data_IF_873435571574
#
_entry.id   IF_873435571574
#
_cell.length_a   1.000
_cell.length_b   1.000
_cell.length_c   1.000
_cell.angle_alpha   90.00
_cell.angle_beta   90.00
_cell.angle_gamma   90.00
#
_symmetry.space_group_name_H-M   'P 1'
#
loop_
_entity.id
_entity.type
_entity.pdbx_description
1 polymer ?
#
# COMPACT_ATOMS: atom_id res chain seq x y z
N UNK A 1 5.96 -21.19 10.44
CA UNK A 1 5.73 -19.71 10.95
C UNK A 1 4.45 -18.72 10.05
N UNK A 2 3.79 -18.33 10.61
CA UNK A 2 2.51 -17.41 10.33
C UNK A 2 3.08 -15.88 10.29
N UNK A 3 3.20 -15.19 9.01
CA UNK A 3 3.34 -13.89 9.14
C UNK A 3 2.86 -13.26 10.56
N UNK A 4 3.73 -12.35 11.19
CA UNK A 4 3.39 -11.87 11.77
C UNK A 4 2.26 -10.92 12.45
N UNK A 5 1.50 -10.90 11.61
CA UNK A 5 0.45 -9.68 10.85
C UNK A 5 -1.26 -10.89 11.04
N UNK A 6 -0.85 -11.68 10.91
CA UNK A 6 -2.27 -13.07 11.64
C UNK A 6 -2.55 -13.14 13.01
N UNK A 7 -3.88 -12.63 13.19
CA UNK A 7 -4.59 -12.70 14.54
C UNK A 7 -4.40 -13.93 14.85
N UNK A 8 -4.24 -14.54 16.42
CA UNK A 8 -4.34 -15.77 16.29
C UNK A 8 -5.71 -16.47 16.31
N UNK A 9 -6.22 -17.89 16.18
CA UNK A 9 -7.68 -18.30 15.68
C UNK A 9 -7.96 -18.11 17.63
N UNK A 10 -9.39 -17.39 17.67
CA UNK A 10 -9.64 -17.17 19.00
C UNK A 10 -9.38 -16.29 19.74
N UNK A 11 -9.09 -15.27 18.42
CA UNK A 11 -8.97 -13.44 18.81
C UNK A 11 -10.88 -12.80 18.67
N UNK A 12 -10.94 -12.33 19.94
CA UNK A 12 -12.42 -11.68 19.38
C UNK A 12 -12.69 -11.04 18.33
N UNK A 13 -11.58 -10.30 17.67
CA UNK A 13 -11.76 -9.86 16.47
C UNK A 13 -12.08 -10.37 15.25
N UNK A 14 -11.25 -11.83 15.08
CA UNK A 14 -11.55 -13.14 14.11
C UNK A 14 -12.96 -13.33 14.11
N UNK A 15 -13.52 -13.80 15.63
CA UNK A 15 -14.45 -14.08 15.48
C UNK A 15 -15.90 -12.96 15.33
N UNK A 16 -15.42 -11.78 15.45
CA UNK A 16 -16.09 -11.15 14.78
C UNK A 16 -16.64 -11.13 13.32
N UNK A 17 -15.47 -10.73 12.82
CA UNK A 17 -15.22 -10.79 11.18
C UNK A 17 -15.80 -12.22 10.76
N UNK A 18 -15.71 -13.37 10.99
CA UNK A 18 -16.17 -14.44 10.92
C UNK A 18 -17.73 -14.28 10.61
N UNK A 19 -18.00 -13.97 12.02
CA UNK A 19 -20.23 -13.86 12.36
C UNK A 19 -20.60 -12.93 11.03
N UNK A 20 -19.50 -11.64 11.23
CA UNK A 20 -20.07 -10.27 10.42
C UNK A 20 -20.12 -11.39 8.62
N UNK A 21 -19.19 -12.06 8.17
CA UNK A 21 -19.04 -12.74 7.36
C UNK A 21 -19.86 -14.09 6.63
N UNK A 22 -20.42 -14.43 8.01
CA UNK A 22 -21.54 -15.57 7.68
C UNK A 22 -22.48 -14.73 7.98
N UNK A 23 -22.81 -14.25 8.47
CA UNK A 23 -24.10 -13.15 8.50
C UNK A 23 -24.54 -12.54 7.17
N UNK A 24 -23.73 -11.88 6.46
CA UNK A 24 -24.02 -11.36 5.39
C UNK A 24 -24.06 -12.66 3.83
N UNK A 25 -23.25 -13.79 4.16
CA UNK A 25 -23.57 -14.64 3.61
C UNK A 25 -24.79 -15.44 3.38
N UNK A 26 -25.28 -15.57 4.68
CA UNK A 26 -26.89 -16.15 4.93
C UNK A 26 -28.02 -15.16 4.44
N UNK A 27 -27.42 -13.69 4.48
CA UNK A 27 -28.75 -12.62 3.24
C UNK A 27 -28.71 -13.39 2.06
N UNK A 28 -27.64 -13.25 1.70
CA UNK A 28 -27.16 -13.09 0.32
C UNK A 28 -27.76 -14.77 -0.52
N UNK A 29 -27.52 -16.24 0.62
CA UNK A 29 -27.41 -17.12 -0.21
C UNK A 29 -28.74 -17.25 0.03
N UNK A 30 -29.55 -17.35 1.22
CA UNK A 30 -31.18 -17.29 1.36
C UNK A 30 -32.12 -16.22 0.50
N UNK A 31 -31.68 -15.27 -0.40
CA UNK A 31 -32.25 -14.25 -1.24
C UNK A 31 -33.29 -13.23 -0.23
N UNK A 32 -32.35 -13.06 1.26
CA UNK A 32 -33.38 -12.39 2.53
C UNK A 32 -33.74 -11.18 1.04
N UNK A 33 -34.80 -10.64 1.75
CA UNK A 33 -35.75 -9.19 0.97
C UNK A 33 -35.42 -8.57 1.73
N UNK A 34 -34.70 -7.17 1.39
CA UNK A 34 -34.45 -5.83 1.32
C UNK A 34 -35.58 -5.02 1.44
N UNK A 35 -35.77 -4.96 2.71
CA UNK A 35 -37.68 -4.02 2.75
C UNK A 35 -37.86 -2.68 2.02
N UNK A 36 -36.79 -2.07 1.83
CA UNK A 36 -36.55 -1.32 1.37
C UNK A 36 -36.87 -0.78 -0.27
N UNK A 37 -36.05 -2.13 -0.64
CA UNK A 37 -35.97 -2.03 -2.44
C UNK A 37 -36.62 -3.05 -2.54
N UNK A 38 -37.57 -4.29 -1.66
CA UNK A 38 -38.38 -4.99 -1.93
C UNK A 38 -38.18 -5.57 -3.32
N UNK A 39 -36.49 -6.41 -2.69
CA UNK A 39 -36.01 -7.04 -3.69
C UNK A 39 -34.70 -7.90 -2.92
N UNK A 40 -34.07 -9.19 -3.18
CA UNK A 40 -33.74 -9.71 -2.44
C UNK A 40 -31.97 -8.81 -2.42
N UNK A 41 -31.58 -8.58 -1.18
CA UNK A 41 -30.57 -7.85 -0.42
C UNK A 41 -29.22 -8.77 -1.35
N UNK A 42 -28.05 -7.91 -2.17
CA UNK A 42 -26.83 -7.68 -3.18
C UNK A 42 -25.32 -7.21 -2.78
N UNK A 43 -24.81 -7.80 -2.70
CA UNK A 43 -23.48 -7.62 -1.88
C UNK A 43 -23.13 -6.01 -1.79
N UNK A 44 -23.11 -5.62 -2.57
CA UNK A 44 -23.38 -4.13 -3.24
C UNK A 44 -24.04 -3.19 -2.08
N UNK A 45 -25.10 -3.63 -1.94
CA UNK A 45 -26.10 -3.14 -0.70
C UNK A 45 -25.33 -3.12 0.68
N UNK A 46 -24.37 -3.80 1.00
CA UNK A 46 -23.76 -3.63 1.97
C UNK A 46 -22.61 -2.61 2.23
N UNK A 47 -21.95 -2.15 2.99
CA UNK A 47 -21.38 -1.11 3.27
C UNK A 47 -20.79 -1.81 4.86
N UNK A 48 -19.44 -2.17 4.97
CA UNK A 48 -19.13 -2.20 6.49
C UNK A 48 -17.73 -0.91 6.94
N UNK A 49 -17.99 0.13 8.11
CA UNK A 49 -17.47 1.30 8.11
C UNK A 49 -16.85 0.98 9.30
N UNK A 50 -15.35 1.09 9.17
CA UNK A 50 -14.39 0.62 10.54
C UNK A 50 -13.84 2.12 10.65
N UNK A 51 -13.49 2.18 12.23
CA UNK A 51 -12.74 3.52 12.69
C UNK A 51 -11.16 3.85 11.55
N UNK A 52 -10.70 2.37 11.97
CA UNK A 52 -9.10 2.50 11.38
C UNK A 52 -9.04 1.42 10.66
N UNK A 53 -8.24 1.45 9.83
CA UNK A 53 -7.60 0.35 9.12
C UNK A 53 -6.88 -0.74 9.76
N UNK A 54 -6.36 -1.91 9.36
CA UNK A 54 -6.15 -3.02 10.93
C UNK A 54 -5.46 -4.06 10.59
N UNK A 55 -5.74 -5.19 11.29
CA UNK A 55 -5.60 -6.17 10.77
C UNK A 55 -7.17 -6.97 11.03
N UNK A 56 -8.12 -5.81 11.83
CA UNK A 56 -9.63 -6.47 11.64
C UNK A 56 -10.00 -6.52 10.44
N UNK A 57 -9.38 -5.38 9.60
CA UNK A 57 -10.08 -4.76 8.33
C UNK A 57 -9.94 -6.15 7.32
N UNK A 58 -8.10 -6.80 7.52
CA UNK A 58 -7.69 -7.85 6.47
C UNK A 58 -8.58 -9.16 6.69
N UNK A 59 -8.83 -9.39 7.87
CA UNK A 59 -9.36 -10.71 8.61
C UNK A 59 -11.16 -10.24 7.89
N UNK A 60 -11.68 -9.44 8.05
CA UNK A 60 -13.03 -9.17 7.39
C UNK A 60 -13.34 -9.56 6.42
N UNK A 61 -12.25 -9.24 5.57
CA UNK A 61 -12.16 -9.05 4.21
C UNK A 61 -11.66 -10.44 3.77
N UNK A 62 -10.87 -11.60 4.37
CA UNK A 62 -10.76 -12.73 4.36
C UNK A 62 -11.65 -13.73 4.61
N UNK A 63 -12.32 -13.42 5.90
CA UNK A 63 -13.67 -14.00 6.46
C UNK A 63 -14.63 -13.88 5.09
N UNK A 64 -15.01 -12.97 4.17
CA UNK A 64 -15.92 -12.64 3.33
C UNK A 64 -15.54 -13.66 2.23
N UNK A 65 -14.60 -13.07 1.72
CA UNK A 65 -13.57 -14.53 1.01
C UNK A 65 -13.64 -15.59 1.07
N UNK A 66 -13.36 -16.23 2.16
CA UNK A 66 -13.69 -17.88 2.63
C UNK A 66 -15.18 -17.90 2.43
N UNK A 67 -15.87 -17.20 1.78
CA UNK A 67 -17.28 -17.49 1.79
C UNK A 67 -17.99 -17.19 0.69
N UNK A 68 -17.00 -17.17 -0.47
CA UNK A 68 -17.48 -16.64 -1.61
C UNK A 68 -18.25 -15.48 -2.07
N UNK A 69 -18.35 -14.30 -0.62
CA UNK A 69 -18.99 -12.86 -1.12
C UNK A 69 -18.30 -12.45 -1.88
N UNK A 70 -18.33 -11.30 -2.92
CA UNK A 70 -18.01 -10.34 -3.13
C UNK A 70 -17.37 -9.33 -2.42
N UNK A 71 -16.18 -8.90 -2.44
CA UNK A 71 -16.18 -7.36 -1.35
C UNK A 71 -15.45 -6.70 -2.23
N UNK A 72 -15.38 -5.69 -2.33
CA UNK A 72 -15.02 -4.02 -3.23
C UNK A 72 -14.03 -4.11 -1.71
N UNK A 73 -13.38 -3.93 -1.27
CA UNK A 73 -12.30 -3.49 -0.42
C UNK A 73 -10.97 -4.21 -0.01
N UNK A 74 -10.71 -4.28 -1.27
CA UNK A 74 -8.90 -4.03 -1.30
C UNK A 74 -8.98 -2.79 -2.15
N UNK A 75 -8.82 -1.48 -2.06
CA UNK A 75 -7.59 -1.10 -1.54
C UNK A 75 -7.17 0.25 -1.73
N UNK A 76 -7.17 0.95 -0.74
CA UNK A 76 -5.93 1.67 -0.82
C UNK A 76 -4.59 0.75 -0.40
N UNK A 77 -4.14 0.13 -1.29
CA UNK A 77 -3.20 -0.57 -1.86
C UNK A 77 -2.00 0.73 -1.54
N UNK A 78 -1.44 0.65 -0.37
CA UNK A 78 0.12 1.06 -0.77
C UNK A 78 0.49 1.34 -1.71
N UNK A 79 0.23 1.89 -3.11
CA UNK A 79 0.75 1.35 -4.15
C UNK A 79 2.06 0.87 -4.36
N UNK A 80 2.96 1.54 -3.76
CA UNK A 80 4.92 1.59 -3.29
C UNK A 80 4.97 0.19 -2.64
N UNK A 81 4.04 -0.51 -1.79
CA UNK A 81 4.31 -1.96 -1.30
C UNK A 81 4.47 -2.90 -2.39
N UNK A 82 3.55 -2.66 -3.51
CA UNK A 82 3.14 -3.66 -4.82
C UNK A 82 4.45 -3.85 -5.10
N UNK A 83 5.21 -4.95 -5.68
CA UNK A 83 6.26 -5.62 -6.22
C UNK A 83 6.49 -5.01 -7.48
N UNK A 84 5.64 -5.08 -8.53
CA UNK A 84 5.31 -4.54 -9.19
C UNK A 84 5.97 -2.83 -9.60
N UNK A 85 5.46 -2.32 -7.99
CA UNK A 85 6.16 -1.20 -8.46
C UNK A 85 7.21 -0.86 -7.49
N UNK A 86 7.96 -1.60 -6.69
CA UNK A 86 9.04 -1.97 -5.80
C UNK A 86 10.26 -2.05 -7.47
N UNK A 87 9.81 -2.45 -8.07
CA UNK A 87 10.72 -3.27 -9.44
C UNK A 87 10.78 -2.02 -9.89
N UNK A 88 9.67 -0.99 -10.43
CA UNK A 88 9.65 0.20 -11.29
C UNK A 88 10.51 1.24 -10.42
N UNK A 89 10.81 1.23 -9.55
CA UNK A 89 11.01 2.62 -7.96
C UNK A 89 12.26 2.06 -8.20
N UNK A 90 12.71 0.80 -8.22
CA UNK A 90 14.64 0.00 -8.29
C UNK A 90 15.32 0.99 -9.42
N UNK A 91 14.16 0.48 -10.35
CA UNK A 91 14.71 0.97 -11.38
C UNK A 91 14.88 2.37 -12.14
N UNK A 92 14.23 3.22 -11.59
CA UNK A 92 14.47 4.66 -11.66
C UNK A 92 15.58 5.24 -10.84
N UNK A 93 15.58 4.29 -9.49
CA UNK A 93 16.58 5.01 -8.90
C UNK A 93 17.71 4.53 -9.04
N UNK A 94 17.99 3.41 -10.13
CA UNK A 94 19.15 3.25 -10.86
C UNK A 94 19.70 4.28 -11.92
N UNK A 95 18.69 4.74 -12.11
CA UNK A 95 18.86 5.67 -13.70
C UNK A 95 19.14 7.41 -12.66
N UNK A 96 18.52 7.21 -11.60
CA UNK A 96 19.33 8.82 -10.67
C UNK A 96 20.94 8.29 -10.14
N UNK A 97 20.95 7.01 -9.70
CA UNK A 97 22.27 6.98 -8.85
C UNK A 97 22.88 5.58 -9.38
N UNK A 98 23.22 5.25 -10.60
CA UNK A 98 23.84 3.86 -11.05
C UNK A 98 24.99 3.62 -9.86
N UNK A 99 25.54 4.26 -9.06
CA UNK A 99 26.48 3.79 -8.12
C UNK A 99 26.09 3.64 -7.12
N UNK A 100 24.40 2.74 -6.53
CA UNK A 100 23.72 2.32 -5.78
C UNK A 100 23.68 1.05 -5.69
N UNK A 101 24.81 0.51 -4.88
CA UNK A 101 24.84 -1.27 -5.86
C UNK A 101 23.44 -1.97 -5.04
N UNK A 102 22.52 -1.33 -4.11
CA UNK A 102 21.53 -1.59 -3.35
C UNK A 102 20.68 -2.13 -4.52
N UNK A 103 20.11 -0.87 -5.00
CA UNK A 103 19.21 -0.95 -6.20
C UNK A 103 19.49 -1.41 -7.63
N UNK A 104 21.31 -1.67 -7.55
CA UNK A 104 21.61 -2.02 -8.96
C UNK A 104 21.09 -3.67 -8.68
N UNK A 105 21.82 -3.87 -7.68
CA UNK A 105 21.22 -5.38 -7.29
C UNK A 105 19.77 -6.01 -7.44
N UNK A 106 18.82 -4.65 -7.09
CA UNK A 106 17.74 -5.25 -6.64
C UNK A 106 17.12 -5.03 -8.51
N UNK A 107 17.69 -4.56 -8.75
CA UNK A 107 16.98 -4.47 -10.62
C UNK A 107 17.78 -5.32 -11.05
N UNK A 108 19.07 -6.35 -10.77
CA UNK A 108 19.87 -7.20 -11.79
C UNK A 108 19.04 -8.68 -11.44
N UNK A 109 18.43 -8.70 -9.63
CA UNK A 109 17.30 -9.74 -9.76
C UNK A 109 15.97 -9.97 -10.23
N UNK A 110 15.66 -8.70 -10.75
CA UNK A 110 13.99 -8.25 -11.05
C UNK A 110 13.87 -8.80 -11.90
N UNK A 111 12.89 -8.82 -12.45
CA UNK A 111 12.02 -9.47 -13.51
C UNK A 111 12.18 -8.72 -14.86
N UNK A 112 13.37 -8.02 -15.12
CA UNK A 112 13.72 -7.93 -16.26
C UNK A 112 15.03 -8.13 -16.60
N UNK A 113 15.83 -8.40 -15.44
CA UNK A 113 17.05 -9.09 -16.13
C UNK A 113 17.19 -10.92 -15.09
N UNK A 114 16.58 -10.86 -14.45
CA UNK A 114 16.65 -11.85 -13.73
C UNK A 114 17.56 -12.84 -12.87
N UNK A 115 18.76 -12.40 -12.80
CA UNK A 115 20.32 -12.86 -12.01
C UNK A 115 19.64 -13.65 -10.95
N UNK A 116 20.35 -14.78 -11.01
CA UNK A 116 20.43 -15.83 -9.69
C UNK A 116 21.21 -15.32 -8.69
N UNK A 117 21.34 -15.65 -7.40
CA UNK A 117 22.23 -15.40 -6.57
C UNK A 117 23.27 -15.84 -6.69
N UNK A 118 23.96 -16.38 -7.69
CA UNK A 118 25.13 -16.89 -7.89
C UNK A 118 25.75 -16.08 -9.03
N UNK A 119 24.83 -15.54 -9.60
CA UNK A 119 25.23 -14.75 -11.06
C UNK A 119 25.63 -13.43 -10.01
N UNK A 120 24.91 -12.92 -9.18
CA UNK A 120 24.68 -11.57 -8.64
C UNK A 120 26.40 -11.84 -7.64
N UNK A 121 26.61 -12.92 -6.89
CA UNK A 121 27.77 -13.02 -5.89
C UNK A 121 29.02 -13.13 -6.44
N UNK A 122 29.02 -14.21 -7.87
CA UNK A 122 30.26 -13.77 -8.74
C UNK A 122 30.58 -12.48 -9.69
N UNK A 123 29.69 -11.54 -9.77
CA UNK A 123 29.66 -10.28 -9.82
C UNK A 123 30.02 -9.81 -8.85
N UNK A 124 29.58 -9.31 -7.11
CA UNK A 124 29.82 -8.79 -6.36
C UNK A 124 31.04 -9.16 -5.67
N UNK A 125 31.43 -10.28 -5.61
CA UNK A 125 32.58 -10.88 -4.54
C UNK A 125 34.37 -10.32 -5.20
N UNK A 126 34.96 -9.86 -4.87
CA UNK A 126 36.26 -9.07 -4.78
C UNK A 126 35.82 -7.80 -5.62
N UNK A 127 35.18 -6.87 -6.29
CA UNK A 127 35.09 -5.90 -6.91
C UNK A 127 35.33 -4.81 -6.30
N UNK A 128 36.71 -3.86 -7.36
CA UNK A 128 36.96 -3.00 -6.24
C UNK A 128 36.19 -1.35 -6.67
N UNK A 129 35.02 -1.60 -7.02
CA UNK A 129 34.12 -0.20 -7.89
C UNK A 129 32.79 -0.85 -7.44
N UNK A 130 31.67 -0.06 -8.05
CA UNK A 130 30.28 -0.52 -8.05
C UNK A 130 29.82 -1.91 -8.49
N UNK A 131 28.46 -2.38 -8.41
CA UNK A 131 27.96 -3.42 -9.23
C UNK A 131 28.16 -3.12 -10.73
N UNK A 132 27.39 -1.77 -10.86
CA UNK A 132 27.58 -1.41 -12.37
C UNK A 132 28.49 -0.86 -13.21
N UNK A 133 30.30 -0.59 -12.50
CA UNK A 133 31.53 -0.34 -13.43
C UNK A 133 31.91 -2.05 -13.15
N UNK A 134 31.15 -2.97 -12.56
CA UNK A 134 31.60 -4.19 -12.30
C UNK A 134 31.12 -5.18 -13.35
N UNK A 135 30.33 -5.13 -13.89
CA UNK A 135 28.75 -5.42 -14.82
C UNK A 135 29.37 -5.17 -16.41
N UNK A 136 29.85 -3.53 -16.28
CA UNK A 136 30.10 -3.04 -17.71
C UNK A 136 31.95 -3.85 -18.08
N UNK A 137 32.53 -4.05 -16.94
CA UNK A 137 34.27 -4.35 -16.89
C UNK A 137 33.84 -6.13 -17.87
N UNK A 138 32.82 -6.54 -17.30
CA UNK A 138 32.67 -8.32 -17.41
C UNK A 138 31.72 -8.51 -18.27
N UNK A 139 30.91 -7.39 -19.26
CA UNK A 139 30.07 -7.22 -20.26
C UNK A 139 30.31 -8.79 -21.31
N UNK A 140 31.64 -8.83 -21.85
CA UNK A 140 31.98 -9.65 -22.70
C UNK A 140 32.62 -11.11 -22.03
N UNK A 141 31.79 -11.35 -20.87
CA UNK A 141 32.13 -12.83 -20.28
C UNK A 141 31.13 -13.40 -20.17
N UNK A 142 29.66 -13.20 -20.13
CA UNK A 142 28.33 -13.65 -20.47
C UNK A 142 27.68 -13.21 -21.05
N UNK A 143 27.13 -13.43 -21.81
CA UNK A 143 25.07 -13.41 -22.40
C UNK A 143 24.42 -12.90 -22.03
N UNK A 144 24.37 -13.08 -20.98
CA UNK A 144 23.68 -12.34 -19.19
C UNK A 144 24.30 -11.18 -19.07
N UNK A 145 25.90 -10.85 -18.89
CA UNK A 145 25.78 -9.46 -18.35
C UNK A 145 26.17 -9.07 -19.30
N UNK A 146 26.45 -9.12 -21.20
CA UNK A 146 25.86 -8.53 -22.25
C UNK A 146 24.93 -7.99 -21.84
N UNK A 147 23.47 -8.64 -21.78
CA UNK A 147 22.41 -7.88 -22.08
C UNK A 147 22.13 -6.81 -20.94
N UNK A 148 22.67 -7.84 -18.93
CA UNK A 148 22.19 -6.28 -18.57
C UNK A 148 23.09 -5.30 -18.48
N UNK A 149 24.16 -4.84 -18.97
CA UNK A 149 24.80 -3.80 -19.39
C UNK A 149 24.08 -2.90 -20.50
N UNK A 150 23.90 -3.54 -21.71
CA UNK A 150 23.23 -3.12 -22.68
C UNK A 150 21.63 -2.60 -22.24
N UNK A 151 20.80 -3.51 -21.38
CA UNK A 151 19.75 -2.50 -20.49
C UNK A 151 19.55 -1.63 -19.90
N UNK A 152 20.83 -2.04 -18.73
CA UNK A 152 21.41 -0.84 -18.06
C UNK A 152 21.61 0.56 -18.51
N UNK A 153 22.63 0.30 -19.87
CA UNK A 153 23.05 1.09 -20.25
C UNK A 153 21.88 2.07 -21.19
N UNK A 154 20.86 1.32 -20.89
CA UNK A 154 19.59 2.35 -22.45
C UNK A 154 19.04 2.69 -21.02
N UNK A 155 18.61 2.38 -19.60
CA UNK A 155 17.96 2.87 -18.96
C UNK A 155 18.64 4.60 -18.83
N UNK A 156 20.00 4.27 -18.52
CA UNK A 156 20.48 5.70 -18.02
C UNK A 156 20.85 6.90 -19.47
N UNK A 157 20.75 6.06 -20.91
CA UNK A 157 20.44 7.19 -21.73
C UNK A 157 19.14 7.74 -21.97
N UNK A 158 17.98 7.16 -21.07
CA UNK A 158 16.67 8.06 -21.03
C UNK A 158 16.76 8.65 -20.05
N UNK A 159 17.09 8.19 -18.56
CA UNK A 159 16.71 9.44 -17.62
C UNK A 159 16.74 10.50 -16.93
N UNK A 160 18.06 11.15 -18.23
CA UNK A 160 18.22 12.71 -18.31
C UNK A 160 17.03 13.28 -19.18
N UNK A 161 16.57 12.66 -20.41
CA UNK A 161 16.11 13.69 -20.98
C UNK A 161 14.59 12.94 -21.34
N UNK A 162 13.94 12.07 -20.64
CA UNK A 162 12.30 12.04 -20.42
C UNK A 162 11.65 12.11 -19.18
N UNK A 163 10.44 12.53 -19.41
CA UNK A 163 9.87 12.81 -18.06
C UNK A 163 9.20 11.40 -17.54
N UNK A 164 8.96 11.31 -16.29
CA UNK A 164 8.58 10.39 -15.63
C UNK A 164 7.99 9.35 -16.45
N UNK A 165 6.88 9.70 -16.87
CA UNK A 165 5.35 8.83 -18.05
C UNK A 165 6.44 8.34 -19.00
N UNK A 166 7.31 9.18 -19.86
CA UNK A 166 7.46 8.72 -21.30
C UNK A 166 8.86 7.75 -20.27
N UNK A 167 9.52 7.43 -19.66
CA UNK A 167 10.64 6.94 -19.32
C UNK A 167 9.82 5.44 -18.96
N UNK A 168 8.67 5.36 -17.75
CA UNK A 168 8.47 4.21 -17.46
C UNK A 168 7.98 3.72 -18.07
N UNK A 169 6.68 4.02 -19.28
CA UNK A 169 5.61 3.74 -20.49
C UNK A 169 7.02 3.42 -21.41
N UNK A 170 8.09 3.98 -21.92
CA UNK A 170 8.76 2.94 -23.23
C UNK A 170 9.16 2.23 -22.42
N UNK A 171 9.78 2.30 -21.14
CA UNK A 171 10.48 0.51 -20.72
C UNK A 171 9.13 -0.48 -20.66
N UNK A 172 8.09 -0.19 -19.99
CA UNK A 172 6.45 -1.20 -20.00
C UNK A 172 6.25 -1.58 -21.04
N UNK A 173 6.49 -0.62 -22.33
CA UNK A 173 6.08 -0.82 -23.77
C UNK A 173 7.32 -1.94 -24.85
N UNK A 174 8.60 -1.58 -24.37
CA UNK A 174 9.36 -2.87 -24.68
C UNK A 174 9.72 -4.16 -23.86
N UNK A 175 8.40 -4.68 -23.86
CA UNK A 175 8.88 -5.96 -23.02
C UNK A 175 9.06 -5.75 -21.18
N UNK A 176 8.62 -4.67 -20.76
CA UNK A 176 8.89 -4.42 -19.56
C UNK A 176 7.31 -4.95 -18.46
N UNK A 177 6.64 -4.83 -19.58
CA UNK A 177 5.08 -5.14 -18.93
C UNK A 177 5.28 -6.78 -18.88
N UNK A 178 5.73 -7.60 -20.06
CA UNK A 178 5.48 -8.79 -20.06
C UNK A 178 6.72 -9.83 -19.05
N UNK A 179 7.45 -8.85 -18.90
CA UNK A 179 8.34 -9.24 -17.88
C UNK A 179 7.52 -9.47 -16.79
N UNK A 180 7.31 -8.10 -16.13
CA UNK A 180 6.56 -8.30 -14.42
C UNK A 180 5.44 -9.14 -14.84
N UNK A 181 4.38 -9.45 -15.79
CA UNK A 181 3.06 -10.26 -15.70
C UNK A 181 4.05 -11.58 -15.83
N UNK A 182 4.79 -12.52 -16.20
CA UNK A 182 5.77 -13.69 -16.68
C UNK A 182 6.29 -13.63 -15.04
N UNK A 183 6.81 -12.67 -13.82
CA UNK A 183 7.31 -12.93 -12.55
C UNK A 183 6.27 -12.97 -11.72
N UNK A 184 5.21 -12.48 -11.62
CA UNK A 184 4.10 -11.58 -10.59
C UNK A 184 2.86 -12.30 -10.88
N UNK A 185 2.50 -12.87 -12.36
CA UNK A 185 0.99 -12.64 -13.05
C UNK A 185 0.49 -11.94 -13.38
N UNK A 186 -0.53 -11.81 -13.87
CA UNK A 186 -1.72 -10.64 -14.67
C UNK A 186 -1.89 -9.59 -13.43
N UNK A 187 -1.80 -10.13 -12.19
CA UNK A 187 -1.86 -8.83 -11.13
C UNK A 187 -1.36 -7.95 -11.10
N UNK A 188 -0.45 -7.98 -11.67
CA UNK A 188 0.49 -6.51 -11.82
C UNK A 188 0.29 -5.87 -12.30
N UNK A 189 -0.72 -6.20 -13.41
CA UNK A 189 -1.18 -5.10 -14.47
C UNK A 189 -1.67 -3.70 -13.87
N UNK A 190 -2.86 -3.95 -13.04
CA UNK A 190 -3.18 -2.76 -12.16
C UNK A 190 -2.73 -1.98 -11.41
N UNK A 191 -1.55 -2.69 -10.36
CA UNK A 191 -0.33 -1.63 -9.88
C UNK A 191 -0.17 -0.53 -10.98
N UNK A 192 0.71 -1.64 -12.31
CA UNK A 192 1.75 -0.67 -13.30
C UNK A 192 0.52 0.06 -13.75
N UNK A 193 -0.72 0.16 -14.35
CA UNK A 193 -1.70 1.47 -14.70
C UNK A 193 -1.65 2.17 -13.80
N UNK A 194 -1.94 1.60 -12.44
CA UNK A 194 -2.17 3.14 -11.58
C UNK A 194 -0.52 3.62 -11.40
N UNK A 195 0.57 2.88 -11.13
CA UNK A 195 1.42 3.79 -11.49
C UNK A 195 1.55 4.69 -12.55
N UNK A 196 1.57 4.00 -13.86
CA UNK A 196 1.80 4.79 -14.31
C UNK A 196 0.86 6.12 -14.75
N UNK A 197 -0.70 6.23 -14.10
CA UNK A 197 -1.32 7.82 -13.67
C UNK A 197 -0.62 8.06 -12.93
N UNK A 198 -0.10 7.38 -12.17
CA UNK A 198 0.80 8.88 -11.06
C UNK A 198 1.65 9.78 -11.72
N UNK A 199 2.31 9.21 -12.71
CA UNK A 199 3.51 9.68 -13.35
C UNK A 199 2.57 11.04 -13.81
N UNK A 200 1.67 10.78 -14.34
CA UNK A 200 1.23 11.75 -15.15
C UNK A 200 0.10 12.64 -14.03
N UNK A 201 -0.29 12.50 -12.99
CA UNK A 201 -0.52 13.57 -12.12
C UNK A 201 0.31 14.62 -11.67
N UNK A 202 1.46 13.54 -11.29
CA UNK A 202 2.93 14.65 -10.53
C UNK A 202 3.22 15.42 -12.09
N UNK A 203 3.38 15.14 -13.29
CA UNK A 203 3.78 15.76 -14.14
C UNK A 203 2.86 17.27 -14.26
N UNK A 204 1.51 17.35 -13.80
CA UNK A 204 0.75 18.13 -14.21
C UNK A 204 0.77 19.06 -13.06
N UNK A 205 1.38 18.64 -12.16
CA UNK A 205 1.34 19.37 -11.10
C UNK A 205 3.08 19.86 -10.45
N UNK A 206 3.78 19.13 -10.74
CA UNK A 206 5.29 19.34 -10.34
C UNK A 206 6.06 19.72 -11.45
N UNK A 207 7.05 20.21 -11.57
CA UNK A 207 8.79 19.98 -11.94
C UNK A 207 8.68 18.64 -13.16
N UNK A 208 9.20 18.55 -14.01
CA UNK A 208 9.40 16.90 -14.95
C UNK A 208 10.76 16.47 -14.39
N UNK A 209 10.91 15.78 -13.05
CA UNK A 209 12.17 15.49 -13.06
C UNK A 209 11.52 13.69 -11.84
N UNK A 210 12.51 13.09 -13.05
CA UNK A 210 12.31 11.65 -12.35
C UNK A 210 12.33 11.24 -10.50
N UNK A 211 13.50 12.24 -10.57
CA UNK A 211 13.85 12.36 -9.44
C UNK A 211 12.89 12.68 -8.05
N UNK A 212 11.84 13.95 -8.96
CA UNK A 212 10.79 14.52 -7.93
C UNK A 212 10.33 13.05 -7.94
N UNK A 213 9.50 12.58 -8.88
CA UNK A 213 8.44 11.92 -8.85
C UNK A 213 8.85 10.46 -7.78
N UNK A 214 10.17 9.84 -8.08
CA UNK A 214 10.38 8.94 -7.19
C UNK A 214 10.35 9.64 -5.38
N UNK A 215 10.70 10.82 -5.11
CA UNK A 215 10.45 11.25 -3.76
C UNK A 215 9.15 11.42 -3.29
N UNK A 216 8.53 11.92 -4.31
CA UNK A 216 7.09 12.09 -4.33
C UNK A 216 6.04 11.03 -4.08
N UNK A 217 6.45 9.67 -4.51
CA UNK A 217 5.60 8.81 -4.29
C UNK A 217 6.12 8.07 -3.52
N UNK A 218 7.26 8.33 -2.92
CA UNK A 218 7.76 7.47 -1.28
C UNK A 218 7.12 8.02 -0.38
N UNK A 219 6.98 9.53 -0.60
CA UNK A 219 7.41 10.14 0.86
C UNK A 219 5.50 10.37 0.99
N UNK A 220 5.01 10.92 -0.30
CA UNK A 220 3.10 10.67 -0.03
C UNK A 220 3.32 8.98 0.45
N UNK A 221 2.79 8.56 1.07
CA UNK A 221 1.67 7.54 1.15
C UNK A 221 0.47 7.75 0.00
N UNK A 222 1.35 7.40 -1.43
CA UNK A 222 -0.31 7.65 -2.34
C UNK A 222 -1.46 6.77 -2.37
N UNK A 223 -1.92 6.71 -1.54
CA UNK A 223 -3.16 5.75 -1.38
C UNK A 223 -3.48 6.25 -2.82
N UNK A 224 -3.62 5.18 -3.63
CA UNK A 224 -4.70 5.14 -5.28
C UNK A 224 -6.28 4.82 -4.33
N UNK A 225 -7.08 6.28 -4.09
CA UNK A 225 -8.21 5.60 -4.33
C UNK A 225 -8.21 5.12 -6.04
N UNK A 226 -8.99 4.32 -6.24
CA UNK A 226 -9.70 3.35 -6.79
C UNK A 226 -10.81 4.12 -6.61
N UNK A 227 -11.45 4.75 -7.50
CA UNK A 227 -12.69 5.48 -7.85
C UNK A 227 -13.65 3.89 -8.02
N UNK A 228 -14.03 3.82 -6.90
CA UNK A 228 -15.03 2.21 -6.51
C UNK A 228 -15.98 3.09 -7.85
N UNK A 229 -15.81 2.44 -8.91
CA UNK A 229 -16.91 2.35 -9.76
C UNK A 229 -18.37 1.81 -9.97
N UNK A 230 -19.25 2.75 -9.53
CA UNK A 230 -20.27 2.58 -8.81
C UNK A 230 -21.08 1.33 -9.83
N UNK A 231 -21.08 0.42 -9.56
CA UNK A 231 -21.31 -0.71 -10.84
C UNK A 231 -20.66 -2.03 -10.59
N UNK A 232 -19.98 -2.22 -9.58
CA UNK A 232 -19.97 -3.49 -8.79
C UNK A 232 -20.77 -3.99 -8.13
N UNK A 233 -21.39 -5.27 -7.79
CA UNK A 233 -21.96 -6.14 -6.97
C UNK A 233 -21.38 -6.44 -5.54
N UNK A 234 -20.69 -5.78 -4.69
CA UNK A 234 -19.95 -6.23 -3.61
C UNK A 234 -19.39 -5.39 -2.62
N UNK A 235 -19.60 -6.06 -1.56
CA UNK A 235 -19.72 -5.69 -0.23
C UNK A 235 -18.80 -4.53 0.07
N UNK A 236 -18.69 -3.30 0.34
CA UNK A 236 -17.58 -2.24 0.73
C UNK A 236 -17.10 -2.08 1.74
N UNK A 237 -16.21 -2.60 2.31
CA UNK A 237 -15.29 -2.08 3.60
C UNK A 237 -14.11 -1.25 3.72
N UNK A 238 -14.78 -0.03 4.22
CA UNK A 238 -13.98 0.96 4.29
C UNK A 238 -13.95 2.05 5.77
N UNK A 239 -13.18 3.10 6.00
CA UNK A 239 -13.31 3.67 7.10
C UNK A 239 -14.58 4.89 6.80
N UNK A 240 -14.86 5.02 8.19
CA UNK A 240 -15.86 6.44 8.26
C UNK A 240 -15.62 7.46 7.82
N UNK A 241 -14.22 7.98 7.54
CA UNK A 241 -13.75 8.78 7.07
C UNK A 241 -13.90 9.03 5.39
N UNK A 242 -13.71 7.67 4.95
CA UNK A 242 -13.35 7.00 3.48
C UNK A 242 -14.66 7.19 2.83
N UNK A 243 -15.99 7.14 3.51
CA UNK A 243 -17.34 6.87 3.37
C UNK A 243 -17.95 8.36 3.46
N UNK A 244 -17.92 9.25 3.51
CA UNK A 244 -17.77 10.64 3.85
C UNK A 244 -19.19 11.05 1.88
N UNK A 245 -20.03 11.52 2.46
CA UNK A 245 -20.79 10.96 0.92
C UNK A 245 -21.06 10.05 0.08
N UNK A 246 -21.01 8.74 0.89
CA UNK A 246 -21.47 7.53 0.28
C UNK A 246 -22.63 7.33 0.67
N UNK A 247 -23.11 6.18 -0.02
CA UNK A 247 -24.55 5.60 1.13
C UNK A 247 -24.66 4.34 0.47
N UNK A 248 -24.86 3.40 1.49
CA UNK A 248 -26.16 2.07 1.55
C UNK A 248 -27.02 1.90 1.92
N UNK A 249 -27.70 0.73 1.68
CA UNK A 249 -29.33 0.25 1.94
C UNK A 249 -28.45 -0.46 3.67
N UNK A 250 -27.56 -1.12 3.91
CA UNK A 250 -27.39 -1.66 5.14
C UNK A 250 -26.10 -1.37 5.84
N UNK A 251 -25.41 -0.69 6.40
CA UNK A 251 -24.47 -0.23 7.15
C UNK A 251 -24.06 -0.81 8.29
N UNK A 252 -23.02 -1.98 8.44
CA UNK A 252 -22.34 -2.36 9.34
C UNK A 252 -21.10 -1.28 10.16
N UNK A 253 -21.31 -1.25 11.71
CA UNK A 253 -20.52 -0.64 12.38
C UNK A 253 -19.90 -1.97 13.52
N UNK A 254 -18.92 -2.42 12.81
CA UNK A 254 -18.17 -3.58 13.61
C UNK A 254 -17.91 -3.35 15.11
N UNK A 255 -16.77 -1.87 15.07
CA UNK A 255 -15.67 -1.76 16.43
C UNK A 255 -16.42 -0.33 16.93
N UNK A 256 -17.62 -0.21 16.76
CA UNK A 256 -18.68 0.92 17.45
C UNK A 256 -18.10 0.70 19.56
N UNK A 257 -17.51 -0.10 20.09
CA UNK A 257 -17.17 -0.26 21.32
C UNK A 257 -15.69 -0.44 21.98
N UNK A 258 -15.01 -0.28 21.18
CA UNK A 258 -13.69 0.11 21.15
C UNK A 258 -13.13 1.72 21.58
N UNK A 259 -12.80 2.03 22.61
CA UNK A 259 -12.94 3.15 23.44
C UNK A 259 -11.11 3.54 22.77
N UNK A 260 -10.38 5.32 22.61
CA UNK A 260 -9.50 5.13 22.63
C UNK A 260 -8.42 4.64 23.76
N UNK A 261 -7.64 3.81 22.99
CA UNK A 261 -6.94 3.20 24.57
C UNK A 261 -5.66 4.43 24.36
N UNK A 262 -4.83 4.14 25.20
CA UNK A 262 -3.84 5.62 26.29
C UNK A 262 -2.80 5.33 24.78
N UNK A 263 -2.65 4.95 23.75
CA UNK A 263 -1.43 4.39 22.75
C UNK A 263 -1.96 5.15 21.01
N UNK A 264 -2.82 6.09 21.61
CA UNK A 264 -3.24 6.94 20.27
C UNK A 264 -3.17 8.22 20.93
N UNK A 265 -2.04 8.98 21.99
CA UNK A 265 -2.33 9.90 22.51
C UNK A 265 -1.10 10.43 22.05
N UNK A 266 -1.00 12.11 21.70
CA UNK A 266 -0.32 12.76 21.36
C UNK A 266 1.16 12.54 22.31
N UNK A 267 2.08 11.85 21.35
CA UNK A 267 3.25 12.33 22.54
C UNK A 267 3.66 13.94 22.75
N UNK A 268 3.32 14.57 22.25
CA UNK A 268 3.61 16.41 22.59
C UNK A 268 2.50 16.72 23.23
N UNK A 269 2.72 17.84 24.08
CA UNK A 269 1.75 18.14 24.96
C UNK A 269 1.85 19.97 24.58
N UNK A 270 1.33 20.69 24.46
CA UNK A 270 0.92 21.94 25.08
C UNK A 270 0.52 22.62 25.91
N UNK A 271 1.32 23.22 27.13
CA UNK A 271 0.79 23.85 28.22
C UNK A 271 0.21 25.54 27.93
N UNK A 272 -0.79 25.49 28.63
CA UNK A 272 -0.89 26.99 28.46
C UNK A 272 -0.30 28.10 28.73
N UNK A 273 1.00 28.08 29.28
CA UNK A 273 1.95 28.66 29.18
C UNK A 273 3.11 28.41 27.92
N UNK A 274 2.78 27.88 26.96
CA UNK A 274 3.06 27.78 25.21
C UNK A 274 4.54 27.06 25.88
N UNK A 275 4.40 25.91 26.51
CA UNK A 275 5.75 25.13 27.01
C UNK A 275 5.26 23.81 25.82
N UNK A 276 6.10 23.22 25.22
CA UNK A 276 6.11 21.70 24.53
C UNK A 276 6.21 21.04 25.60
N UNK A 277 5.27 20.50 25.67
CA UNK A 277 6.25 18.84 27.01
C UNK A 277 6.01 17.15 26.27
N UNK A 278 7.43 16.85 25.94
CA UNK A 278 7.82 15.44 25.06
C UNK A 278 8.16 14.86 26.50
N UNK A 279 7.17 13.98 26.98
CA UNK A 279 7.53 12.76 27.45
C UNK A 279 8.44 11.89 26.31
N UNK A 280 9.35 11.66 26.78
CA UNK A 280 10.37 10.34 26.40
C UNK A 280 9.48 8.74 26.64
N UNK A 281 9.31 8.39 27.57
CA UNK A 281 8.82 7.20 28.25
C UNK A 281 7.47 7.42 29.47
N UNK A 282 6.76 6.53 29.35
CA UNK A 282 5.31 6.81 30.29
C UNK A 282 6.41 6.59 31.67
N UNK A 283 7.31 5.60 32.19
CA UNK A 283 7.91 6.47 33.69
C UNK A 283 8.58 7.23 33.82
N UNK A 284 8.87 8.34 32.52
CA UNK A 284 9.26 9.72 33.33
C UNK A 284 8.16 10.65 32.97
N UNK A 285 7.23 10.30 32.94
CA UNK A 285 6.03 11.06 32.58
C UNK A 285 6.12 12.11 33.74
N UNK A 286 5.93 13.56 33.64
CA UNK A 286 5.66 14.40 34.86
C UNK A 286 4.09 14.50 35.17
N UNK A 287 3.52 15.27 36.44
CA UNK A 287 2.61 15.49 36.96
C UNK A 287 2.14 16.23 35.78
N UNK A 288 2.36 17.23 35.39
CA UNK A 288 1.90 17.96 34.62
C UNK A 288 1.17 17.68 32.96
N UNK A 289 2.55 16.53 32.71
CA UNK A 289 1.99 15.74 31.23
C UNK A 289 0.78 15.07 31.32
N UNK A 290 0.30 14.41 32.79
CA UNK A 290 -0.32 13.05 33.12
C UNK A 290 -1.82 14.31 33.32
N UNK A 291 -1.69 15.18 33.70
CA UNK A 291 -3.57 16.46 33.70
C UNK A 291 -3.40 16.94 32.28
N UNK A 292 -2.21 17.27 31.75
CA UNK A 292 -2.85 17.77 30.08
C UNK A 292 -3.43 16.44 29.75
N UNK A 293 -2.78 15.41 29.64
CA UNK A 293 -3.69 14.17 29.25
C UNK A 293 -4.72 13.86 29.71
N UNK A 294 -5.19 13.76 30.99
CA UNK A 294 -6.73 13.82 31.19
C UNK A 294 -7.58 14.72 31.18
N UNK A 295 -6.95 15.65 31.12
CA UNK A 295 -8.14 17.11 30.73
C UNK A 295 -8.41 16.71 28.91
N UNK A 296 -7.75 16.21 28.27
CA UNK A 296 -7.40 15.83 26.41
C UNK A 296 -8.63 14.88 26.57
N UNK A 297 -8.82 13.58 27.76
CA UNK A 297 -9.77 12.52 27.42
C UNK A 297 -11.00 12.54 27.02
N UNK A 298 -11.75 13.83 27.38
CA UNK A 298 -13.26 14.51 27.43
C UNK A 298 -13.48 14.77 25.94
N UNK A 299 -12.33 15.69 25.29
CA UNK A 299 -12.51 16.35 23.89
C UNK A 299 -12.27 14.89 22.90
N UNK A 300 -11.58 13.85 23.36
CA UNK A 300 -11.37 12.66 22.38
C UNK A 300 -13.03 12.01 22.54
N UNK A 301 -13.02 11.47 23.44
CA UNK A 301 -14.35 10.97 23.74
C UNK A 301 -15.23 11.66 22.74
N UNK A 302 -15.66 13.20 22.98
CA UNK A 302 -16.82 13.64 21.93
C UNK A 302 -16.62 13.78 20.85
N UNK A 303 -15.06 13.85 20.14
CA UNK A 303 -14.91 13.63 18.72
C UNK A 303 -15.05 12.69 18.79
N UNK A 304 -14.97 11.12 19.00
CA UNK A 304 -15.32 9.82 18.76
C UNK A 304 -17.25 10.10 18.75
N UNK A 305 -17.86 10.46 20.05
CA UNK A 305 -19.30 10.22 19.89
C UNK A 305 -19.69 11.12 18.51
N UNK A 306 -18.81 11.85 18.04
CA UNK A 306 -19.27 12.61 17.04
C UNK A 306 -19.08 12.07 15.80
N UNK A 307 -18.09 10.86 14.97
CA UNK A 307 -17.98 10.21 14.52
C UNK A 307 -18.92 9.06 13.73
N UNK A 308 -19.86 8.39 15.18
CA UNK A 308 -20.50 7.85 15.21
C UNK A 308 -22.24 8.39 15.15
#
# INVERSE_FOLDING_TARGET
DAPLDQLAPGNPQVRLAEKIADTISDWIVNAEVLESANRPIQPGDVMILLRKRGTFAEELVRALKARSVPVAGRDRMILTDHLAVQDLIALGRFAILPDDDLNTATVLKGPFLEFNEEQLFDLAQGRAGTLWAELRSRQDQSAAYANASNFLSEILRHADAQPPFEFFSHRLGNGGREALQAHLGTEANDPVDEFLSLTLEFERQHPLSLEGFLNWIEIGEVEVKRDLEQGADEVRVMTVHGAKGLQAEIVILPDTFSLPGAQSDSRVYWSDDDLVLWPAFAENEEARCRALKEARRPETLQEYRRLL
#
